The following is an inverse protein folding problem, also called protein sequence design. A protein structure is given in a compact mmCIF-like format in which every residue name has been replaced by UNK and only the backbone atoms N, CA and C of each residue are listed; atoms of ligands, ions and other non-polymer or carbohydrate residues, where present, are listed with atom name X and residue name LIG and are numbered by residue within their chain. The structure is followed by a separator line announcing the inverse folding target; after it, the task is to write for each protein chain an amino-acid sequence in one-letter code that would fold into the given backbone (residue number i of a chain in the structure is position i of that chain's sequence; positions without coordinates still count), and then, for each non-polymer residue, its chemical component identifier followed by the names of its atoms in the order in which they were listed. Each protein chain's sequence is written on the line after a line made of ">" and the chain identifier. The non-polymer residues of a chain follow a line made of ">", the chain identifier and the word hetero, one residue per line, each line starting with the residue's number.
data_IF_978926951536
#
_entry.id   IF_978926951536
#
_cell.length_a   1.000
_cell.length_b   1.000
_cell.length_c   1.000
_cell.angle_alpha   90.00
_cell.angle_beta   90.00
_cell.angle_gamma   90.00
#
_symmetry.space_group_name_H-M   'P 1'
#
loop_
_entity.id
_entity.type
_entity.pdbx_description
1 polymer ?
#
# COMPACT_ATOMS: atom_id res chain seq x y z
N UNK A 1 39.07 41.68 43.73
CA UNK A 1 38.14 42.82 44.56
C UNK A 1 37.48 42.41 45.06
N UNK A 2 37.58 42.62 46.73
CA UNK A 2 36.88 43.59 47.57
C UNK A 2 35.65 43.54 47.54
N UNK A 3 35.09 43.77 48.21
CA UNK A 3 34.70 43.77 50.46
C UNK A 3 33.33 43.06 50.97
N UNK A 4 33.56 42.45 51.62
CA UNK A 4 33.93 42.18 53.22
C UNK A 4 32.23 43.57 53.86
N UNK A 5 31.75 43.10 55.34
CA UNK A 5 31.05 44.11 55.84
C UNK A 5 29.20 43.80 55.58
N UNK A 6 28.67 43.78 56.98
CA UNK A 6 29.12 44.15 58.23
C UNK A 6 27.81 43.15 59.58
N UNK A 7 28.44 42.71 60.04
CA UNK A 7 27.08 42.38 61.55
C UNK A 7 26.34 43.01 62.03
N UNK A 8 25.49 43.16 62.32
CA UNK A 8 25.16 42.93 64.32
C UNK A 8 23.84 42.15 64.78
N UNK A 9 24.20 41.72 65.77
CA UNK A 9 24.04 41.26 67.74
C UNK A 9 22.45 41.86 67.64
N UNK A 10 21.20 40.99 68.58
CA UNK A 10 21.17 41.18 69.73
C UNK A 10 20.30 39.95 70.22
N UNK A 11 20.38 39.66 71.31
CA UNK A 11 19.70 38.52 72.03
C UNK A 11 19.07 39.15 72.94
N UNK A 12 18.12 38.08 73.00
CA UNK A 12 16.94 37.64 74.48
C UNK A 12 15.93 37.95 74.56
N UNK A 13 14.65 36.94 74.35
CA UNK A 13 14.23 36.46 75.92
C UNK A 13 12.71 35.51 75.56
N UNK A 14 13.34 34.38 76.92
CA UNK A 14 12.46 33.58 77.23
C UNK A 14 11.63 33.72 78.67
N UNK A 15 10.92 33.36 79.47
CA UNK A 15 9.88 32.19 79.16
C UNK A 15 8.07 32.86 79.40
N UNK A 16 7.30 32.22 79.93
CA UNK A 16 6.94 30.80 79.58
C UNK A 16 5.01 30.32 79.62
N UNK A 17 5.33 28.99 79.52
CA UNK A 17 4.30 28.12 79.58
C UNK A 17 2.71 28.51 79.33
N UNK A 18 2.06 27.52 78.66
CA UNK A 18 1.75 26.46 78.16
C UNK A 18 0.23 26.43 77.68
N UNK A 19 0.21 25.36 76.42
CA UNK A 19 -1.15 24.95 75.94
C UNK A 19 -1.39 23.83 75.10
N UNK A 20 -1.79 22.53 75.47
CA UNK A 20 -1.71 21.44 74.71
C UNK A 20 -2.36 21.52 74.21
N UNK A 21 -2.55 21.29 72.55
CA UNK A 21 -3.53 21.15 71.64
C UNK A 21 -2.95 19.96 70.31
N UNK A 22 -3.65 18.58 70.65
CA UNK A 22 -3.74 18.15 69.79
C UNK A 22 -3.52 18.42 67.73
N UNK A 23 -2.98 17.45 67.13
CA UNK A 23 -3.59 17.10 66.19
C UNK A 23 -3.45 17.71 64.73
N UNK A 24 -2.60 17.10 63.75
CA UNK A 24 -3.09 17.32 62.43
C UNK A 24 -1.48 17.08 61.14
N UNK A 25 -0.88 15.56 61.36
CA UNK A 25 0.15 15.44 60.06
C UNK A 25 -0.36 15.84 58.88
N UNK A 26 0.42 16.50 58.30
CA UNK A 26 0.56 16.90 56.95
C UNK A 26 0.09 15.69 55.80
N UNK A 27 -0.97 15.53 54.80
CA UNK A 27 -1.77 15.02 54.03
C UNK A 27 -1.10 15.37 52.83
N UNK A 28 0.21 15.25 52.06
CA UNK A 28 0.73 15.78 51.08
C UNK A 28 1.69 14.71 50.32
N UNK A 29 1.82 13.18 49.81
CA UNK A 29 2.65 12.30 49.51
C UNK A 29 1.47 12.28 48.09
N UNK A 30 -0.12 11.95 48.20
CA UNK A 30 -0.51 11.23 47.69
C UNK A 30 -0.90 12.03 46.42
N UNK A 31 -1.46 13.48 46.32
CA UNK A 31 -1.35 14.29 45.21
C UNK A 31 -0.26 14.36 44.20
N UNK A 32 0.64 14.38 44.51
CA UNK A 32 2.09 14.51 43.52
C UNK A 32 2.04 13.39 43.00
N UNK A 33 1.94 11.61 43.37
CA UNK A 33 2.33 10.52 42.90
C UNK A 33 0.81 10.14 41.67
N UNK A 34 -0.66 10.94 42.58
CA UNK A 34 -1.75 10.85 41.42
C UNK A 34 -1.72 11.82 39.54
N UNK A 35 -1.14 12.73 40.05
CA UNK A 35 -0.49 14.11 39.05
C UNK A 35 0.75 13.36 38.17
N UNK A 36 1.39 12.38 38.17
CA UNK A 36 2.59 12.27 37.69
C UNK A 36 2.19 10.68 37.14
N UNK A 37 1.22 9.88 37.65
CA UNK A 37 0.76 8.93 37.16
C UNK A 37 -0.25 9.02 36.10
N UNK A 38 -1.31 10.65 36.01
CA UNK A 38 -2.22 10.74 35.07
C UNK A 38 -1.36 11.51 34.02
N UNK A 39 0.04 12.17 33.99
CA UNK A 39 0.86 12.60 33.32
C UNK A 39 1.50 11.55 32.43
N UNK A 40 1.91 10.92 32.92
CA UNK A 40 2.80 8.98 32.67
C UNK A 40 1.51 8.45 31.60
N UNK A 41 0.06 8.38 32.24
CA UNK A 41 -1.06 7.81 31.17
C UNK A 41 -1.06 8.77 30.05
N UNK A 42 -1.72 10.27 30.29
CA UNK A 42 -1.63 10.93 29.24
C UNK A 42 -1.01 10.99 27.71
N UNK A 43 0.42 11.06 28.61
CA UNK A 43 1.79 10.97 27.62
C UNK A 43 1.74 10.04 27.09
N UNK A 44 1.93 8.68 27.34
CA UNK A 44 1.78 7.20 26.75
C UNK A 44 0.51 7.25 25.58
N UNK A 45 -0.70 7.64 26.20
CA UNK A 45 -1.55 7.87 25.28
C UNK A 45 -1.71 8.43 23.86
N UNK A 46 -0.91 9.75 23.89
CA UNK A 46 -0.93 10.48 22.94
C UNK A 46 0.93 9.73 22.05
N UNK A 47 2.02 9.77 22.67
CA UNK A 47 2.35 8.67 21.77
C UNK A 47 1.77 7.36 20.68
N UNK A 48 1.21 6.58 21.24
CA UNK A 48 0.43 5.29 20.82
C UNK A 48 -0.57 6.08 19.84
N UNK A 49 -1.46 6.81 20.02
CA UNK A 49 -2.19 7.27 19.07
C UNK A 49 -1.34 8.06 17.91
N UNK A 50 -0.72 9.20 17.95
CA UNK A 50 0.58 9.24 16.87
C UNK A 50 1.16 8.67 16.23
N UNK A 51 1.70 7.34 17.09
CA UNK A 51 2.51 5.85 16.11
C UNK A 51 1.88 5.57 14.77
N UNK A 52 0.03 4.82 15.61
CA UNK A 52 -0.82 4.01 15.12
C UNK A 52 -1.58 4.71 13.83
N UNK A 53 -1.32 6.32 13.54
CA UNK A 53 -1.86 7.71 13.02
C UNK A 53 -0.79 7.68 11.74
N UNK A 54 0.82 7.67 12.45
CA UNK A 54 1.70 7.49 11.46
C UNK A 54 1.93 6.41 10.46
N UNK A 55 1.21 5.24 11.34
CA UNK A 55 1.68 3.95 10.26
C UNK A 55 0.03 3.29 9.50
N UNK A 56 -0.80 4.09 9.82
CA UNK A 56 -2.11 4.13 9.09
C UNK A 56 -1.75 4.95 7.64
N UNK A 57 -1.23 6.05 8.15
CA UNK A 57 -1.17 6.91 6.77
C UNK A 57 0.39 6.78 5.73
N UNK A 58 1.47 5.70 6.36
CA UNK A 58 2.13 4.69 5.04
C UNK A 58 1.56 3.61 4.84
N UNK A 59 0.44 3.39 5.52
CA UNK A 59 -0.06 1.80 5.19
C UNK A 59 -0.82 2.54 3.31
N UNK A 60 -1.46 4.01 3.59
CA UNK A 60 -3.10 4.58 2.97
C UNK A 60 -1.81 4.88 1.70
N UNK A 61 -0.36 5.74 2.11
CA UNK A 61 0.68 6.13 0.90
C UNK A 61 0.72 4.44 0.44
N UNK A 62 0.94 3.42 0.46
CA UNK A 62 1.73 2.49 0.49
C UNK A 62 1.00 1.80 -0.97
N UNK A 63 -0.86 1.65 -0.28
CA UNK A 63 -1.54 0.77 -1.14
C UNK A 63 -2.16 1.73 -2.44
N UNK A 64 -1.79 3.01 -2.17
CA UNK A 64 -2.25 4.25 -3.19
C UNK A 64 -1.33 3.83 -4.26
N UNK A 65 0.17 3.96 -3.92
CA UNK A 65 1.02 4.42 -5.03
C UNK A 65 1.31 2.59 -5.51
N UNK A 66 1.10 1.73 -4.79
CA UNK A 66 1.28 0.23 -5.77
C UNK A 66 0.33 0.33 -6.23
N UNK A 67 -1.00 0.64 -5.78
CA UNK A 67 -2.08 0.12 -7.50
C UNK A 67 -2.23 1.35 -8.41
N UNK A 68 -1.57 2.74 -7.92
CA UNK A 68 -1.28 3.17 -9.05
C UNK A 68 -0.31 2.97 -10.02
N UNK A 69 0.90 2.22 -8.99
CA UNK A 69 1.98 1.65 -10.02
C UNK A 69 1.22 0.33 -10.96
N UNK A 70 0.59 -0.32 -10.79
CA UNK A 70 0.18 -1.29 -11.30
C UNK A 70 -0.75 -0.93 -12.57
N UNK A 71 -1.63 -0.08 -12.10
CA UNK A 71 -2.71 0.65 -13.25
C UNK A 71 -1.79 0.92 -14.13
N UNK A 72 -0.80 2.34 -13.92
CA UNK A 72 -0.49 2.80 -14.56
C UNK A 72 0.64 1.70 -15.55
N UNK A 73 0.96 0.85 -14.77
CA UNK A 73 1.77 -0.16 -15.62
C UNK A 73 0.88 -1.23 -17.10
N UNK A 74 -0.53 -1.25 -16.64
CA UNK A 74 -1.76 -1.72 -17.25
C UNK A 74 -1.88 -0.52 -18.58
N UNK A 75 -2.15 0.57 -18.15
CA UNK A 75 -2.28 1.36 -19.00
C UNK A 75 -0.80 1.25 -20.40
N UNK A 76 0.30 1.28 -19.31
CA UNK A 76 1.59 1.51 -20.21
C UNK A 76 1.87 -0.07 -21.38
N UNK A 77 1.28 -0.97 -20.83
CA UNK A 77 1.08 -1.99 -21.84
C UNK A 77 0.38 -2.02 -22.65
N UNK A 78 -1.06 -1.72 -22.86
CA UNK A 78 -1.59 -0.80 -23.98
C UNK A 78 -1.18 0.18 -25.01
N UNK A 79 -0.41 0.73 -24.07
CA UNK A 79 0.80 1.57 -25.19
C UNK A 79 1.40 0.73 -25.94
N UNK A 80 2.43 0.34 -25.38
CA UNK A 80 3.09 -1.21 -26.18
C UNK A 80 2.55 -1.95 -26.40
N UNK A 81 1.40 -2.43 -26.73
CA UNK A 81 0.55 -3.32 -27.53
C UNK A 81 0.27 -2.05 -28.69
N UNK A 82 -0.60 -1.43 -28.56
CA UNK A 82 -1.06 0.07 -29.81
C UNK A 82 0.29 -0.33 -31.21
N UNK A 83 1.41 0.16 -30.17
CA UNK A 83 2.54 0.88 -30.81
C UNK A 83 3.51 -0.02 -31.36
N UNK A 84 3.60 -1.27 -30.59
CA UNK A 84 4.50 -2.26 -31.08
C UNK A 84 3.31 -3.58 -31.83
N UNK A 85 2.66 -3.32 -31.87
CA UNK A 85 1.38 -4.63 -32.56
C UNK A 85 2.18 -6.20 -32.48
N UNK A 86 2.59 -6.13 -31.12
CA UNK A 86 2.80 -7.82 -30.91
C UNK A 86 1.68 -8.63 -31.04
N UNK A 87 1.74 -9.74 -31.31
CA UNK A 87 0.47 -10.90 -31.54
C UNK A 87 0.00 -11.02 -30.03
N UNK A 88 -1.15 -10.72 -29.91
CA UNK A 88 -2.21 -11.39 -28.54
C UNK A 88 -3.41 -11.96 -29.32
N UNK A 89 -2.71 -13.45 -28.54
CA UNK A 89 -3.68 -13.96 -28.52
C UNK A 89 -4.92 -14.07 -27.11
N UNK A 90 -5.68 -14.02 -27.49
CA UNK A 90 -6.93 -13.95 -25.90
C UNK A 90 -7.99 -12.78 -25.84
N UNK A 91 -7.60 -12.10 -24.75
CA UNK A 91 -7.96 -10.80 -24.14
C UNK A 91 -6.90 -9.69 -24.27
N UNK A 92 -7.25 -8.73 -24.59
CA UNK A 92 -6.37 -7.72 -24.70
C UNK A 92 -5.95 -7.26 -23.17
N UNK A 93 -6.55 -7.05 -22.23
CA UNK A 93 -6.80 -6.92 -21.06
C UNK A 93 -5.94 -7.79 -20.00
N UNK A 94 -6.14 -9.15 -20.40
CA UNK A 94 -5.02 -10.05 -19.95
C UNK A 94 -3.95 -10.17 -20.36
N UNK A 95 -3.63 -9.85 -21.31
CA UNK A 95 -2.22 -9.42 -21.61
C UNK A 95 -1.19 -8.33 -21.03
N UNK A 96 -2.17 -7.10 -20.62
CA UNK A 96 -2.12 -5.63 -20.61
C UNK A 96 -1.51 -6.40 -18.84
N UNK A 97 -2.26 -6.63 -17.85
CA UNK A 97 -2.24 -7.43 -16.74
C UNK A 97 -0.96 -7.99 -16.33
N UNK A 98 -0.69 -9.15 -17.72
CA UNK A 98 0.34 -10.26 -17.12
C UNK A 98 1.52 -9.24 -17.57
N UNK A 99 1.92 -8.22 -18.50
CA UNK A 99 2.72 -7.28 -19.10
C UNK A 99 2.84 -6.28 -17.66
N UNK A 100 2.08 -6.06 -17.34
CA UNK A 100 2.02 -4.78 -16.11
C UNK A 100 2.65 -5.46 -15.03
N UNK A 101 2.08 -6.85 -14.66
CA UNK A 101 2.59 -7.54 -13.57
C UNK A 101 4.16 -7.68 -13.41
N UNK A 102 4.64 -8.33 -14.68
CA UNK A 102 5.84 -8.91 -14.95
C UNK A 102 6.45 -7.44 -15.29
N UNK A 103 6.55 -6.31 -15.30
CA UNK A 103 6.83 -4.98 -15.41
C UNK A 103 7.35 -4.48 -14.28
N UNK A 104 6.34 -4.83 -13.44
CA UNK A 104 6.69 -4.19 -11.90
C UNK A 104 7.54 -5.12 -10.99
N UNK A 105 7.39 -6.64 -11.53
CA UNK A 105 8.11 -7.33 -10.28
C UNK A 105 9.73 -7.16 -10.74
N UNK A 106 9.86 -6.34 -12.53
CA UNK A 106 11.14 -6.84 -12.41
C UNK A 106 12.15 -5.03 -12.19
N UNK A 107 10.97 -4.14 -12.13
CA UNK A 107 11.31 -3.07 -12.11
C UNK A 107 11.87 -3.24 -10.08
N UNK A 108 11.05 -3.81 -9.55
CA UNK A 108 11.66 -3.58 -8.09
C UNK A 108 13.12 -4.62 -7.51
N UNK A 109 12.92 -5.95 -8.49
CA UNK A 109 14.02 -6.30 -8.57
C UNK A 109 15.61 -5.35 -8.67
N UNK A 110 15.33 -4.84 -9.53
CA UNK A 110 16.32 -4.02 -10.13
C UNK A 110 16.73 -2.41 -9.21
N UNK A 111 15.45 -2.35 -7.84
CA UNK A 111 15.51 -1.19 -7.36
C UNK A 111 15.78 -1.46 -5.80
N UNK A 112 15.84 -3.02 -5.75
CA UNK A 112 15.95 -3.92 -4.44
C UNK A 112 14.64 -4.39 -3.92
N UNK A 113 14.99 -5.86 -3.60
CA UNK A 113 13.64 -6.65 -3.03
C UNK A 113 13.08 -6.01 -2.02
N UNK A 114 13.17 -5.04 -1.28
CA UNK A 114 12.61 -4.54 -0.01
C UNK A 114 11.34 -3.32 -0.17
N UNK A 115 10.28 -4.32 -0.05
CA UNK A 115 8.70 -3.62 -0.27
C UNK A 115 7.92 -4.68 -1.56
N UNK A 116 8.54 -5.36 -2.49
CA UNK A 116 8.19 -5.91 -3.48
C UNK A 116 7.06 -6.69 -3.18
N UNK A 117 6.97 -7.18 -1.94
CA UNK A 117 5.64 -8.30 -1.38
C UNK A 117 5.19 -7.29 -0.83
N UNK A 118 5.26 -6.48 0.06
CA UNK A 118 4.13 -5.16 0.23
C UNK A 118 3.51 -4.65 -0.54
N UNK A 119 4.06 -4.44 -1.99
CA UNK A 119 3.41 -3.70 -2.95
C UNK A 119 2.36 -5.05 -3.75
N UNK A 120 3.07 -5.80 -4.21
CA UNK A 120 2.38 -6.73 -4.33
C UNK A 120 1.03 -7.60 -3.92
N UNK A 121 0.93 -7.41 -2.79
CA UNK A 121 0.10 -8.01 -1.42
C UNK A 121 -0.81 -6.43 -1.66
N UNK A 122 -0.48 -5.19 -1.44
CA UNK A 122 -1.28 -4.40 -1.66
C UNK A 122 -1.96 -4.07 -2.84
N UNK A 123 -1.41 -4.71 -3.75
CA UNK A 123 -2.25 -4.38 -5.36
C UNK A 123 -3.49 -5.97 -5.40
N UNK A 124 -2.78 -7.15 -5.41
CA UNK A 124 -3.79 -8.22 -5.40
C UNK A 124 -4.58 -8.00 -3.73
N UNK A 125 -4.76 -6.84 -2.73
CA UNK A 125 -5.45 -6.79 -2.09
C UNK A 125 -6.98 -5.59 -2.55
N UNK A 126 -6.11 -4.68 -3.34
CA UNK A 126 -7.34 -3.90 -4.15
C UNK A 126 -7.97 -4.81 -4.67
N UNK A 127 -7.86 -5.53 -5.66
CA UNK A 127 -8.71 -6.23 -6.30
C UNK A 127 -9.84 -6.99 -5.56
N UNK A 128 -8.93 -8.02 -4.39
CA UNK A 128 -10.13 -8.29 -3.55
C UNK A 128 -11.28 -7.61 -2.51
N UNK A 129 -10.52 -6.05 -2.68
CA UNK A 129 -11.76 -5.13 -2.40
C UNK A 129 -12.29 -4.74 -3.08
N UNK A 130 -12.11 -4.84 -4.17
CA UNK A 130 -13.44 -4.60 -5.44
C UNK A 130 -14.40 -5.99 -5.55
N UNK A 131 -13.82 -6.39 -5.59
CA UNK A 131 -14.59 -8.20 -5.67
C UNK A 131 -15.56 -7.94 -4.46
N UNK A 132 -15.04 -7.91 -3.04
CA UNK A 132 -15.98 -7.75 -2.08
C UNK A 132 -16.98 -6.56 -1.77
N UNK A 133 -16.36 -5.64 -2.20
CA UNK A 133 -17.28 -4.59 -2.47
C UNK A 133 -18.73 -5.07 -3.61
N UNK A 134 -18.65 -5.39 -4.74
CA UNK A 134 -19.40 -5.89 -5.63
C UNK A 134 -20.50 -6.71 -5.11
N UNK A 135 -19.96 -7.48 -4.38
CA UNK A 135 -20.36 -8.95 -3.36
C UNK A 135 -21.87 -7.93 -2.73
N UNK A 136 -20.91 -7.12 -1.50
CA UNK A 136 -21.62 -6.53 -0.65
C UNK A 136 -22.77 -5.33 -0.98
N UNK A 137 -22.56 -5.14 -1.97
CA UNK A 137 -23.83 -3.97 -2.51
C UNK A 137 -24.62 -4.55 -3.99
N UNK A 138 -24.43 -6.39 -3.19
CA UNK A 138 -25.50 -6.99 -4.63
C UNK A 138 -25.28 -6.20 -6.16
N UNK A 139 -24.24 -5.82 -6.53
CA UNK A 139 -24.01 -5.22 -7.50
C UNK A 139 -23.83 -6.64 -8.81
N UNK A 140 -24.32 -6.23 -10.15
CA UNK A 140 -24.44 -7.18 -11.40
C UNK A 140 -22.72 -7.25 -11.38
N UNK A 141 -22.35 -8.38 -12.03
CA UNK A 141 -21.09 -8.84 -12.68
C UNK A 141 -21.19 -8.65 -14.03
N UNK A 142 -20.86 -7.59 -14.76
CA UNK A 142 -20.49 -7.63 -16.17
C UNK A 142 -19.81 -8.38 -16.68
N UNK A 143 -20.52 -9.49 -16.65
CA UNK A 143 -19.77 -11.07 -17.46
C UNK A 143 -19.22 -10.71 -19.04
N UNK A 144 -19.74 -9.96 -19.87
CA UNK A 144 -19.55 -9.43 -20.97
C UNK A 144 -18.75 -8.01 -21.30
N UNK A 145 -18.37 -7.92 -20.30
CA UNK A 145 -16.32 -6.92 -20.08
C UNK A 145 -15.45 -7.49 -20.56
N UNK A 146 -14.88 -6.45 -21.26
CA UNK A 146 -13.63 -7.08 -21.47
C UNK A 146 -12.50 -7.57 -20.51
N UNK A 147 -12.45 -6.88 -19.33
CA UNK A 147 -11.73 -7.40 -18.05
C UNK A 147 -12.05 -8.75 -17.69
N UNK A 148 -11.13 -9.55 -17.53
CA UNK A 148 -11.56 -10.30 -16.16
C UNK A 148 -12.16 -10.19 -15.10
N UNK A 149 -13.58 -11.12 -14.46
CA UNK A 149 -13.62 -10.86 -12.82
C UNK A 149 -12.60 -10.11 -11.95
N UNK A 150 -12.94 -9.27 -11.12
CA UNK A 150 -12.17 -9.03 -9.85
C UNK A 150 -11.52 -10.27 -9.56
N UNK A 151 -12.13 -11.54 -8.92
CA UNK A 151 -11.68 -12.04 -8.41
C UNK A 151 -10.63 -13.05 -9.07
N UNK A 152 -10.83 -12.91 -10.58
CA UNK A 152 -10.14 -14.12 -11.69
C UNK A 152 -8.62 -13.48 -11.54
N UNK A 153 -8.58 -11.83 -11.76
CA UNK A 153 -7.18 -11.13 -11.79
C UNK A 153 -7.09 -11.10 -10.26
N UNK A 154 -7.47 -10.83 -9.39
CA UNK A 154 -6.73 -11.18 -7.93
C UNK A 154 -6.02 -12.71 -8.00
N UNK A 155 -6.70 -14.00 -8.17
CA UNK A 155 -6.40 -15.10 -8.49
C UNK A 155 -5.10 -15.09 -9.49
N UNK A 156 -5.14 -14.63 -10.80
CA UNK A 156 -4.39 -14.36 -11.74
C UNK A 156 -3.04 -14.04 -11.01
N UNK A 157 -2.96 -12.61 -10.35
CA UNK A 157 -1.82 -11.79 -9.64
C UNK A 157 -1.36 -12.56 -8.26
N UNK A 158 -1.92 -13.20 -7.76
CA UNK A 158 -1.72 -13.90 -6.80
C UNK A 158 -0.75 -15.19 -7.20
N UNK A 159 -1.02 -15.99 -7.92
CA UNK A 159 -0.02 -16.90 -9.09
C UNK A 159 1.25 -16.12 -9.55
N UNK A 160 0.68 -15.38 -10.68
CA UNK A 160 2.30 -14.63 -11.17
C UNK A 160 2.93 -14.41 -10.14
N UNK A 161 3.15 -13.75 -8.81
CA UNK A 161 3.59 -13.39 -7.56
C UNK A 161 4.62 -14.37 -7.15
N UNK A 162 3.65 -15.72 -6.50
CA UNK A 162 3.91 -16.84 -6.21
C UNK A 162 4.92 -17.67 -7.22
N UNK A 163 4.50 -17.64 -8.70
CA UNK A 163 5.30 -18.57 -9.69
C UNK A 163 6.48 -18.12 -10.05
N UNK A 164 6.60 -16.35 -9.95
CA UNK A 164 8.19 -16.17 -9.94
C UNK A 164 9.00 -16.71 -8.89
N UNK A 165 8.81 -16.82 -7.49
CA UNK A 165 9.80 -17.17 -6.57
C UNK A 165 8.83 -17.96 -5.68
N UNK A 166 8.45 -19.42 -5.70
CA UNK A 166 7.79 -20.81 -4.68
C UNK A 166 8.43 -20.23 -3.46
N UNK A 167 9.87 -20.56 -3.31
CA UNK A 167 10.56 -20.76 -2.08
C UNK A 167 10.14 -19.26 -1.35
N UNK A 168 11.10 -18.19 -2.19
CA UNK A 168 10.69 -16.56 -1.68
C UNK A 168 8.88 -16.48 -1.00
N UNK A 169 8.29 -16.52 -1.81
CA UNK A 169 6.89 -15.97 -1.79
C UNK A 169 5.68 -17.16 -1.53
N UNK A 170 6.28 -18.04 -0.48
CA UNK A 170 5.55 -19.14 0.25
C UNK A 170 4.29 -18.01 0.72
N UNK A 171 4.60 -17.20 1.28
CA UNK A 171 3.72 -16.66 2.52
C UNK A 171 2.37 -16.12 1.72
N UNK A 172 2.76 -15.89 -0.22
CA UNK A 172 1.13 -15.60 -1.33
C UNK A 172 0.31 -16.29 -1.06
N UNK A 173 0.72 -17.86 -0.76
CA UNK A 173 -0.70 -19.00 -0.69
C UNK A 173 -1.65 -18.71 0.32
N UNK A 174 -0.93 -18.30 1.20
CA UNK A 174 -1.90 -17.97 3.11
C UNK A 174 -2.77 -16.73 2.81
N UNK A 175 -1.73 -15.23 2.66
CA UNK A 175 -2.09 -14.48 2.23
C UNK A 175 -3.29 -14.22 1.41
N UNK A 176 -3.61 -14.45 0.25
CA UNK A 176 -4.65 -14.58 -0.34
C UNK A 176 -5.47 -15.89 -0.80
N UNK A 177 -4.82 -16.54 0.18
CA UNK A 177 -6.08 -18.17 0.20
C UNK A 177 -5.83 -18.47 -1.32
N UNK A 178 -5.16 -18.78 -1.90
CA UNK A 178 -4.52 -19.07 -3.35
C UNK A 178 -5.29 -20.58 -3.30
N UNK A 179 -6.11 -21.32 -4.13
CA UNK A 179 -5.92 -22.66 -4.12
C UNK A 179 -4.62 -23.12 -4.41
N UNK A 180 -4.61 -24.45 -3.66
CA UNK A 180 -3.23 -25.32 -3.91
C UNK A 180 -3.33 -26.28 -4.89
N UNK A 181 -4.57 -26.29 -6.09
CA UNK A 181 -4.56 -26.98 -7.39
C UNK A 181 -4.12 -25.65 -8.16
N UNK A 182 -4.51 -24.68 -7.76
CA UNK A 182 -4.39 -23.43 -8.40
C UNK A 182 -2.84 -22.66 -9.08
N UNK A 183 -2.04 -22.99 -7.47
CA UNK A 183 -0.81 -23.00 -7.42
C UNK A 183 0.37 -23.99 -7.87
N UNK A 184 -0.15 -25.31 -8.77
CA UNK A 184 0.49 -25.97 -9.21
C UNK A 184 0.85 -25.58 -10.50
N UNK A 185 0.55 -24.75 -11.24
CA UNK A 185 0.59 -24.18 -12.58
C UNK A 185 1.23 -22.74 -12.48
N UNK A 186 1.67 -22.49 -11.05
CA UNK A 186 1.49 -20.77 -11.66
C UNK A 186 3.24 -20.21 -11.65
N UNK A 187 4.23 -21.36 -11.55
CA UNK A 187 5.57 -21.43 -11.86
C UNK A 187 5.55 -21.63 -13.56
N UNK A 188 4.76 -22.55 -14.16
CA UNK A 188 4.63 -22.09 -15.45
C UNK A 188 4.41 -21.28 -16.11
N UNK A 189 3.02 -20.65 -15.82
CA UNK A 189 2.36 -19.12 -15.63
C UNK A 189 3.42 -18.23 -15.99
N UNK A 190 3.97 -17.86 -14.48
CA UNK A 190 4.74 -17.07 -14.72
C UNK A 190 6.04 -17.24 -15.68
N UNK A 191 6.77 -18.01 -16.20
CA UNK A 191 7.63 -18.56 -17.05
C UNK A 191 6.83 -18.13 -18.41
N UNK A 192 5.66 -18.11 -18.67
CA UNK A 192 5.55 -17.97 -19.68
C UNK A 192 5.32 -16.24 -20.02
N UNK A 193 4.69 -15.80 -19.05
CA UNK A 193 4.49 -14.37 -19.31
C UNK A 193 5.83 -13.61 -18.91
N UNK A 194 7.22 -13.83 -18.23
CA UNK A 194 8.46 -13.96 -18.38
C UNK A 194 8.41 -13.91 -19.17
N UNK A 195 8.80 -14.92 -20.25
CA UNK A 195 9.41 -15.15 -21.51
C UNK A 195 8.54 -14.24 -22.70
N UNK A 196 7.07 -13.82 -22.45
CA UNK A 196 6.53 -13.40 -23.31
C UNK A 196 7.25 -12.02 -23.48
N UNK A 197 7.37 -11.01 -22.05
CA UNK A 197 8.64 -10.34 -21.71
C UNK A 197 9.26 -10.02 -22.16
N UNK A 198 10.44 -10.46 -22.34
CA UNK A 198 11.82 -10.73 -22.73
C UNK A 198 11.76 -10.71 -24.10
N UNK A 199 10.95 -11.61 -25.25
CA UNK A 199 10.34 -11.47 -26.43
C UNK A 199 10.28 -10.16 -26.75
N UNK A 200 9.27 -9.25 -25.92
CA UNK A 200 8.73 -7.97 -26.46
C UNK A 200 9.50 -7.14 -26.58
N UNK A 201 10.65 -6.90 -24.79
CA UNK A 201 11.61 -6.71 -24.96
C UNK A 201 13.08 -6.33 -26.27
N UNK A 202 13.40 -7.60 -26.46
CA UNK A 202 14.18 -8.17 -27.56
C UNK A 202 13.41 -7.47 -28.84
N UNK A 203 12.58 -7.12 -29.48
CA UNK A 203 11.73 -6.67 -30.37
C UNK A 203 11.72 -5.22 -30.15
N UNK A 204 11.93 -4.51 -28.97
CA UNK A 204 11.96 -3.54 -28.89
C UNK A 204 13.44 -2.74 -29.11
N UNK A 205 14.38 -3.60 -28.59
CA UNK A 205 15.62 -3.35 -28.49
C UNK A 205 15.88 -3.20 -30.09
N UNK A 206 15.39 -4.56 -31.06
CA UNK A 206 16.06 -4.36 -32.52
C UNK A 206 15.51 -3.03 -33.21
N UNK A 207 14.31 -3.03 -33.21
CA UNK A 207 14.02 -1.47 -33.57
C UNK A 207 14.69 -0.28 -33.05
N UNK A 208 15.06 -0.38 -31.89
CA UNK A 208 15.63 1.11 -31.40
C UNK A 208 17.23 1.47 -32.19
N UNK A 209 17.97 -0.05 -32.76
CA UNK A 209 18.99 0.20 -33.47
C UNK A 209 19.13 0.74 -34.62
N UNK A 210 17.93 0.80 -35.11
CA UNK A 210 17.79 1.42 -36.88
C UNK A 210 17.50 2.89 -36.87
N UNK A 211 17.41 3.61 -35.46
CA UNK A 211 17.23 5.38 -35.26
C UNK A 211 18.19 5.90 -34.90
N UNK A 212 18.62 6.90 -35.11
CA UNK A 212 19.32 7.81 -34.69
C UNK A 212 18.49 8.27 -33.21
N UNK A 213 19.69 8.81 -32.20
CA UNK A 213 19.37 9.23 -30.83
C UNK A 213 18.86 10.33 -30.46
N UNK A 214 18.76 11.31 -31.90
CA UNK A 214 18.53 12.65 -31.43
C UNK A 214 16.58 12.80 -31.72
N UNK A 215 15.78 11.61 -32.34
CA UNK A 215 14.51 11.93 -32.15
C UNK A 215 13.70 11.35 -31.33
N UNK A 216 14.55 10.67 -29.91
CA UNK A 216 13.72 10.09 -29.21
C UNK A 216 12.66 10.35 -28.66
N UNK A 217 11.28 9.99 -29.05
CA UNK A 217 10.24 10.64 -28.46
C UNK A 217 9.95 10.33 -27.02
N UNK A 218 9.24 10.70 -26.33
CA UNK A 218 8.97 11.47 -25.21
C UNK A 218 7.67 10.87 -24.53
N UNK A 219 7.38 9.97 -22.94
CA UNK A 219 6.41 9.66 -22.40
C UNK A 219 6.25 11.34 -21.60
N UNK A 220 5.21 12.24 -21.63
CA UNK A 220 5.42 13.39 -21.10
C UNK A 220 4.20 13.31 -19.98
N UNK A 221 4.67 13.91 -18.59
CA UNK A 221 3.59 13.69 -17.49
C UNK A 221 2.82 14.97 -17.32
N UNK A 222 1.76 15.39 -17.25
CA UNK A 222 1.26 16.51 -17.33
C UNK A 222 -0.43 16.02 -15.41
N UNK A 223 -0.26 17.12 -14.63
CA UNK A 223 -1.14 16.97 -13.69
C UNK A 223 -1.95 17.89 -13.19
N UNK A 224 -3.47 17.75 -13.54
CA UNK A 224 -4.36 18.39 -13.36
C UNK A 224 -4.51 18.80 -12.10
N UNK A 225 -4.79 19.93 -11.58
CA UNK A 225 -5.39 20.38 -10.17
C UNK A 225 -6.43 19.04 -9.45
N UNK A 226 -6.11 18.55 -8.31
CA UNK A 226 -6.64 17.70 -7.66
C UNK A 226 -7.89 17.74 -6.85
N UNK A 227 -9.14 17.93 -7.24
CA UNK A 227 -10.87 18.83 -6.69
C UNK A 227 -10.68 17.98 -5.57
N UNK A 228 -10.37 16.64 -5.34
CA UNK A 228 -10.67 15.69 -4.07
C UNK A 228 -10.74 16.61 -2.85
N UNK A 229 -11.47 15.97 -1.77
CA UNK A 229 -10.88 16.54 -0.41
C UNK A 229 -9.65 16.16 -0.18
N UNK A 230 -8.77 14.63 -0.81
CA UNK A 230 -7.82 14.58 -0.39
C UNK A 230 -7.26 14.97 -1.08
N UNK A 231 -7.44 15.59 -2.43
CA UNK A 231 -6.40 15.73 -3.21
C UNK A 231 -5.01 16.58 -3.13
N UNK A 232 -4.98 17.56 -2.33
CA UNK A 232 -3.50 17.26 -1.87
C UNK A 232 -2.25 16.72 -1.44
N UNK A 233 -3.13 16.21 -0.48
CA UNK A 233 -2.41 15.06 -0.11
C UNK A 233 -2.16 14.00 -1.15
N UNK A 234 -2.72 13.38 -1.74
CA UNK A 234 -2.87 12.64 -3.21
C UNK A 234 -1.83 13.09 -3.80
N UNK A 235 -2.17 14.40 -4.63
CA UNK A 235 -1.04 14.53 -5.35
C UNK A 235 0.56 14.90 -4.41
N UNK A 236 0.58 15.62 -3.68
CA UNK A 236 1.79 15.36 -2.78
C UNK A 236 2.63 13.67 -3.11
N UNK A 237 1.79 12.78 -2.55
CA UNK A 237 2.34 11.90 -2.38
C UNK A 237 2.87 10.89 -3.86
N UNK A 238 1.59 11.58 -5.02
CA UNK A 238 2.12 10.83 -6.38
C UNK A 238 3.85 11.67 -6.80
N UNK A 239 3.55 13.03 -6.47
CA UNK A 239 4.72 13.50 -7.15
C UNK A 239 5.71 13.64 -6.31
N UNK A 240 5.94 13.57 -5.57
CA UNK A 240 7.19 13.31 -4.03
C UNK A 240 7.50 11.70 -4.68
N UNK A 241 6.78 10.83 -4.80
CA UNK A 241 7.25 9.45 -5.18
C UNK A 241 8.15 9.10 -6.43
N UNK A 242 8.09 9.89 -7.55
CA UNK A 242 8.47 10.30 -8.51
C UNK A 242 8.25 8.91 -9.65
N UNK A 243 6.54 8.52 -8.98
CA UNK A 243 6.89 7.27 -9.92
C UNK A 243 6.31 7.13 -10.93
N UNK A 244 5.33 8.16 -11.24
CA UNK A 244 5.13 8.35 -12.86
C UNK A 244 5.68 8.32 -13.73
N UNK A 245 6.64 9.31 -13.38
CA UNK A 245 7.94 9.93 -14.41
C UNK A 245 8.78 8.73 -14.72
N UNK A 246 9.26 7.54 -13.69
CA UNK A 246 9.95 6.43 -13.64
C UNK A 246 9.61 5.71 -14.56
N UNK A 247 8.25 5.45 -14.02
CA UNK A 247 7.64 4.54 -15.38
C UNK A 247 7.70 5.00 -16.80
N UNK A 248 7.11 6.02 -16.69
CA UNK A 248 7.26 6.93 -18.23
C UNK A 248 8.39 6.52 -19.03
N UNK A 249 9.45 7.02 -18.18
CA UNK A 249 10.83 6.89 -18.77
C UNK A 249 11.49 5.50 -19.01
N UNK A 250 10.82 4.38 -18.17
CA UNK A 250 11.11 3.27 -18.43
C UNK A 250 10.67 2.83 -19.51
N UNK A 251 9.54 2.94 -19.87
CA UNK A 251 9.24 2.44 -20.71
C UNK A 251 9.89 3.35 -22.23
N UNK A 252 9.83 4.53 -22.46
CA UNK A 252 10.74 5.28 -23.22
C UNK A 252 12.13 5.17 -23.37
N UNK A 253 12.75 4.35 -22.78
CA UNK A 253 14.07 4.06 -22.94
C UNK A 253 14.04 2.60 -23.32
N UNK A 254 13.30 1.78 -23.28
CA UNK A 254 13.22 0.07 -24.00
C UNK A 254 12.67 0.06 -25.13
N UNK A 255 11.49 0.58 -25.43
CA UNK A 255 10.96 0.60 -26.53
C UNK A 255 10.67 2.00 -27.50
N UNK A 256 10.52 1.75 -28.66
CA UNK A 256 10.72 2.41 -29.66
C UNK A 256 8.80 3.48 -30.14
N UNK A 257 8.60 4.74 -29.57
CA UNK A 257 7.31 4.76 -29.68
C UNK A 257 7.22 5.80 -31.24
N UNK A 258 6.40 5.25 -32.43
CA UNK A 258 6.05 5.72 -33.08
C UNK A 258 5.58 7.72 -33.17
N UNK A 259 5.40 8.07 -32.00
CA UNK A 259 4.93 9.30 -31.54
C UNK A 259 4.98 9.66 -30.13
N UNK A 260 5.27 10.49 -29.51
CA UNK A 260 4.92 11.11 -28.13
C UNK A 260 3.62 10.40 -28.04
N UNK A 261 3.79 10.38 -26.04
CA UNK A 261 2.47 9.97 -25.74
C UNK A 261 2.01 10.82 -24.31
N UNK A 262 1.76 10.95 -24.14
CA UNK A 262 1.19 11.87 -22.91
C UNK A 262 0.33 10.66 -21.93
N UNK A 263 0.25 10.69 -20.30
CA UNK A 263 0.06 10.61 -19.28
C UNK A 263 -0.20 11.62 -18.49
N UNK A 264 -1.99 11.42 -18.51
CA UNK A 264 -2.14 12.87 -17.61
C UNK A 264 -3.47 12.22 -16.54
N UNK A 265 -2.59 13.21 -15.41
CA UNK A 265 -4.08 13.06 -13.84
C UNK A 265 -4.51 13.84 -14.37
N UNK A 266 -6.19 13.81 -14.49
CA UNK A 266 -7.25 14.54 -14.32
C UNK A 266 -8.55 14.29 -13.69
N UNK A 267 -9.64 15.65 -13.70
CA UNK A 267 -10.73 15.20 -12.78
C UNK A 267 -11.74 14.67 -13.83
N UNK A 268 -12.01 13.35 -13.35
CA UNK A 268 -13.02 12.85 -14.25
C UNK A 268 -14.34 12.33 -13.02
N UNK A 269 -15.85 11.98 -14.20
CA UNK A 269 -16.79 12.02 -13.14
C UNK A 269 -16.66 10.41 -12.62
N UNK A 270 -15.86 9.32 -12.80
CA UNK A 270 -16.10 8.00 -13.06
C UNK A 270 -14.06 7.91 -12.21
N UNK A 271 -14.11 6.80 -11.54
CA UNK A 271 -12.80 6.29 -11.27
C UNK A 271 -12.39 5.46 -11.90
N UNK A 272 -11.37 5.85 -13.07
CA UNK A 272 -10.93 5.07 -14.20
C UNK A 272 -9.34 5.61 -14.66
N UNK A 273 -8.94 4.62 -15.58
CA UNK A 273 -7.42 4.52 -16.25
C UNK A 273 -7.69 4.50 -17.89
N UNK A 274 -7.39 4.82 -18.57
CA UNK A 274 -7.58 4.26 -20.00
C UNK A 274 -6.49 5.12 -20.69
N UNK A 275 -5.75 4.25 -21.69
CA UNK A 275 -5.09 4.63 -23.14
C UNK A 275 -6.11 4.60 -24.04
N UNK A 276 -5.80 6.27 -24.96
CA UNK A 276 -6.45 6.40 -26.02
C UNK A 276 -5.84 6.14 -27.14
N UNK A 277 -5.84 5.82 -27.46
CA UNK A 277 -4.55 5.52 -28.78
C UNK A 277 -5.60 6.17 -30.46
N UNK A 278 -6.44 7.23 -30.26
CA UNK A 278 -6.33 8.40 -31.10
C UNK A 278 -5.77 9.35 -30.60
N UNK A 279 -5.50 9.82 -29.70
CA UNK A 279 -4.85 10.98 -29.44
C UNK A 279 -3.73 10.80 -28.37
N UNK A 280 -3.11 9.97 -28.42
CA UNK A 280 -1.58 9.35 -27.83
C UNK A 280 -1.82 10.00 -25.93
N UNK A 281 -2.78 9.59 -25.50
CA UNK A 281 -3.00 10.00 -24.03
C UNK A 281 -3.48 8.52 -22.84
N UNK A 282 -2.76 8.59 -22.51
CA UNK A 282 -3.22 7.95 -21.25
C UNK A 282 -4.07 8.70 -20.03
N UNK A 283 -5.31 8.51 -19.83
CA UNK A 283 -5.89 9.35 -19.10
C UNK A 283 -6.32 8.65 -17.67
N UNK A 284 -5.71 9.35 -16.50
CA UNK A 284 -5.48 8.74 -15.10
C UNK A 284 -6.50 9.48 -14.21
N UNK A 285 -7.29 9.05 -13.48
CA UNK A 285 -8.63 10.15 -12.94
C UNK A 285 -7.93 10.39 -12.10
N UNK A 286 -8.28 11.43 -11.01
CA UNK A 286 -8.37 11.39 -10.02
C UNK A 286 -8.86 11.20 -8.91
N UNK A 287 -10.11 10.46 -9.53
CA UNK A 287 -11.63 9.64 -8.67
C UNK A 287 -10.93 8.24 -8.39
N UNK A 288 -9.82 8.00 -9.31
CA UNK A 288 -9.02 6.74 -9.20
C UNK A 288 -8.18 6.44 -7.75
N UNK A 289 -7.51 7.63 -8.12
CA UNK A 289 -6.49 7.27 -6.62
C UNK A 289 -7.55 8.11 -5.76
N UNK A 290 -8.13 8.62 -5.42
CA UNK A 290 -9.16 8.47 -4.52
C UNK A 290 -9.76 7.18 -4.05
N UNK A 291 -10.53 6.60 -4.93
CA UNK A 291 -10.83 5.04 -4.83
C UNK A 291 -9.80 4.28 -3.90
N UNK A 292 -8.77 4.47 -4.53
CA UNK A 292 -7.98 3.59 -3.85
C UNK A 292 -7.41 3.78 -2.56
N UNK A 293 -7.58 5.23 -2.12
CA UNK A 293 -7.32 5.51 -0.69
C UNK A 293 -8.43 4.84 -0.15
N UNK A 294 -9.67 5.11 -0.49
CA UNK A 294 -11.35 4.61 0.11
C UNK A 294 -10.33 3.24 0.45
N UNK A 295 -10.16 2.17 -0.57
CA UNK A 295 -10.10 0.59 -0.13
C UNK A 295 -9.20 0.47 0.50
N UNK A 296 -8.15 1.30 0.91
CA UNK A 296 -7.13 0.96 2.08
C UNK A 296 -7.46 1.59 3.21
N UNK A 297 -8.39 2.26 3.66
CA UNK A 297 -8.97 2.55 4.54
C UNK A 297 -10.32 1.18 5.13
N UNK A 298 -11.18 0.94 4.28
CA UNK A 298 -11.71 0.02 4.47
C UNK A 298 -11.18 -1.29 4.13
N UNK A 299 -10.01 -1.98 3.86
CA UNK A 299 -9.44 -2.90 4.41
C UNK A 299 -8.33 -2.60 6.02
N UNK A 300 -8.08 -1.63 6.18
CA UNK A 300 -7.98 -1.28 7.41
C UNK A 300 -8.90 -1.28 8.94
N UNK A 301 -10.13 -1.21 7.98
CA UNK A 301 -10.82 -1.38 9.09
C UNK A 301 -11.77 -2.75 9.47
N UNK A 302 -11.74 -3.29 8.26
CA UNK A 302 -12.13 -4.98 8.16
C UNK A 302 -11.12 -5.54 9.09
N UNK A 303 -9.38 -5.29 9.01
CA UNK A 303 -8.62 -5.76 9.60
C UNK A 303 -9.02 -5.59 11.30
N UNK A 304 -8.97 -4.66 11.68
CA UNK A 304 -9.42 -3.86 12.98
C UNK A 304 -10.49 -4.80 13.33
N UNK A 305 -11.53 -5.04 12.75
CA UNK A 305 -12.99 -5.83 13.06
C UNK A 305 -12.72 -7.34 13.06
N UNK A 306 -11.30 -8.13 12.61
CA UNK A 306 -11.27 -9.33 12.45
C UNK A 306 -10.14 -9.37 13.56
N UNK A 307 -9.39 -8.41 14.16
CA UNK A 307 -8.46 -8.71 15.39
C UNK A 307 -9.34 -8.63 16.43
N UNK A 308 -10.70 -7.72 16.49
CA UNK A 308 -11.16 -7.48 17.73
C UNK A 308 -12.00 -8.86 17.44
N UNK A 309 -12.87 -9.47 16.37
CA UNK A 309 -13.61 -10.53 16.92
C UNK A 309 -12.55 -11.83 17.01
N UNK A 310 -11.39 -11.86 16.90
CA UNK A 310 -9.88 -12.86 17.12
C UNK A 310 -9.95 -12.70 18.42
N UNK A 311 -9.69 -11.53 18.98
CA UNK A 311 -9.12 -11.16 20.65
C UNK A 311 -10.96 -11.54 21.53
N UNK A 312 -12.00 -11.60 21.30
CA UNK A 312 -13.31 -12.18 21.61
C UNK A 312 -13.59 -13.52 20.98
N UNK A 313 -12.98 -14.60 20.76
CA UNK A 313 -13.24 -15.63 20.54
C UNK A 313 -11.44 -16.40 20.28
N UNK A 314 -10.77 -16.43 21.56
CA UNK A 314 -9.38 -17.05 21.21
C UNK A 314 -9.90 -19.02 21.15
N UNK A 315 -9.76 -19.64 20.11
CA UNK A 315 -9.94 -21.04 19.75
C UNK A 315 -10.63 -21.70 20.32
N UNK A 316 -11.81 -22.10 20.14
CA UNK A 316 -13.11 -23.26 20.63
C UNK A 316 -12.22 -24.53 20.24
N UNK A 317 -11.00 -24.05 19.18
CA UNK A 317 -10.71 -25.55 19.01
C UNK A 317 -9.87 -25.82 19.68
N UNK A 318 -9.46 -25.46 21.14
CA UNK A 318 -7.80 -26.05 21.80
C UNK A 318 -9.02 -27.31 23.03
N UNK A 319 -10.09 -26.80 23.10
CA UNK A 319 -11.05 -27.58 24.04
C UNK A 319 -11.12 -28.98 23.94
N UNK A 320 -11.28 -29.80 22.63
CA UNK A 320 -11.24 -30.52 22.00
C UNK A 320 -10.33 -31.84 22.11
N UNK A 321 -8.76 -31.43 21.98
CA UNK A 321 -7.76 -31.47 21.95
C UNK A 321 -7.51 -32.27 23.44
N UNK A 322 -7.57 -30.99 24.66
CA UNK A 322 -7.28 -31.30 25.75
C UNK A 322 -8.39 -32.78 26.58
N UNK A 323 -9.39 -32.33 25.78
CA UNK A 323 -10.75 -33.28 26.44
C UNK A 323 -10.05 -34.81 25.82
N UNK A 324 -9.83 -34.92 24.82
CA UNK A 324 -9.00 -36.15 24.00
C UNK A 324 -7.70 -36.96 25.15
N UNK A 325 -7.03 -35.62 25.17
CA UNK A 325 -5.94 -36.01 25.99
C UNK A 325 -6.02 -36.79 27.36
N UNK A 326 -7.31 -35.93 28.16
CA UNK A 326 -7.99 -36.59 29.51
C UNK A 326 -8.26 -37.97 29.37
N UNK A 327 -9.33 -38.32 28.18
CA UNK A 327 -9.78 -39.73 27.70
C UNK A 327 -8.48 -40.69 27.73
N UNK A 328 -7.46 -40.44 27.89
CA UNK A 328 -6.76 -41.90 27.35
C UNK A 328 -5.81 -41.70 28.57
N UNK A 329 -5.98 -41.00 29.79
CA UNK A 329 -5.11 -41.38 31.16
C UNK A 329 -6.84 -41.80 31.96
N UNK A 330 -6.93 -43.37 31.82
CA UNK A 330 -7.44 -44.24 32.47
C UNK A 330 -7.64 -45.72 31.78
#
# INVERSE_FOLDING_TARGET
>A
MRMNGQQTTSQRMIPPADIATTGGRRLYPCLCMIMLAAFFIFTAGHSSARETRASNEEYERLFVLANVEFTLWHELAHVVIWEMKPPVFGREEDAADNLAMIAEMRMQESEGEAGMLEKLQAVADGWKMEWRLIQEDELENAYWDLHALEIQRYYNIACLVYGANPEKHAVILEATQLPTDRAEGCRDEYAMANHAFDWLLSQGSHRMKDYSAINRRVISVRYEDNRSIEGEKLDAWLKESGLVERLAEAVARRFYLPRNVEISFENCPFANAAWNAETANIKFCHSLVNRFLYLARELQKDRLRQAEASFWQPDAGNSEHAYRLSLRKD
#
